data_IF_338879593845
#
_entry.id   IF_338879593845
#
_cell.length_a   1.000
_cell.length_b   1.000
_cell.length_c   1.000
_cell.angle_alpha   90.00
_cell.angle_beta   90.00
_cell.angle_gamma   90.00
#
_symmetry.space_group_name_H-M   'P 1'
#
loop_
_entity.id
_entity.type
_entity.pdbx_description
1 polymer ?
#
# COMPACT_ATOMS: atom_id res chain seq x y z
N UNK A 1 11.38 -23.57 -3.60
CA UNK A 1 12.67 -23.24 -4.11
C UNK A 1 12.63 -21.85 -4.95
N UNK A 2 13.98 -21.23 -5.19
CA UNK A 2 14.39 -20.09 -5.50
C UNK A 2 15.07 -20.23 -6.98
N UNK A 3 14.15 -19.38 -8.03
CA UNK A 3 14.68 -19.14 -9.30
C UNK A 3 14.62 -17.94 -9.50
N UNK A 4 15.33 -16.95 -10.55
CA UNK A 4 16.30 -15.99 -10.71
C UNK A 4 16.11 -16.15 -12.27
N UNK A 5 15.33 -15.53 -12.93
CA UNK A 5 15.61 -15.28 -14.09
C UNK A 5 16.29 -14.00 -14.82
N UNK A 6 16.79 -14.06 -15.67
CA UNK A 6 18.15 -12.59 -16.41
C UNK A 6 16.91 -11.62 -16.64
N UNK A 7 17.29 -10.60 -16.86
CA UNK A 7 16.83 -9.23 -17.54
C UNK A 7 16.00 -9.62 -19.05
N UNK A 8 16.33 -10.04 -19.84
CA UNK A 8 15.50 -10.65 -21.05
C UNK A 8 14.84 -11.67 -20.73
N UNK A 9 14.59 -12.29 -19.54
CA UNK A 9 13.31 -14.10 -19.50
C UNK A 9 14.43 -14.76 -20.26
N UNK A 10 15.63 -15.00 -20.81
CA UNK A 10 16.23 -15.77 -21.90
C UNK A 10 16.87 -17.14 -20.73
N UNK A 11 17.06 -16.69 -19.90
CA UNK A 11 17.77 -17.64 -18.98
C UNK A 11 17.32 -18.02 -17.71
N UNK A 12 17.05 -18.83 -16.67
CA UNK A 12 16.27 -19.81 -15.88
C UNK A 12 17.42 -20.33 -14.71
N UNK A 13 17.92 -19.96 -13.50
CA UNK A 13 18.76 -20.54 -13.23
C UNK A 13 17.60 -20.95 -11.74
N UNK A 14 18.49 -21.89 -10.93
CA UNK A 14 17.98 -22.13 -9.39
C UNK A 14 19.33 -21.12 -8.32
N UNK A 15 18.84 -20.53 -7.56
CA UNK A 15 19.44 -19.97 -6.46
C UNK A 15 20.04 -21.39 -5.41
N UNK A 16 21.68 -21.88 -5.67
CA UNK A 16 22.20 -22.53 -4.90
C UNK A 16 22.12 -21.88 -3.36
N UNK A 17 22.98 -22.81 -2.51
CA UNK A 17 23.37 -22.37 -1.02
C UNK A 17 23.08 -21.12 -0.42
N UNK A 18 21.58 -20.96 -0.57
CA UNK A 18 20.53 -19.84 -0.04
C UNK A 18 20.97 -19.68 1.54
N UNK A 19 21.41 -18.96 2.18
CA UNK A 19 21.73 -18.96 3.83
C UNK A 19 20.73 -18.37 4.12
N UNK A 20 19.92 -17.42 4.13
CA UNK A 20 18.55 -16.33 4.35
C UNK A 20 17.64 -15.86 3.36
N UNK A 21 16.29 -15.94 3.72
CA UNK A 21 15.50 -15.07 2.73
C UNK A 21 14.95 -14.65 3.96
N UNK A 22 14.38 -13.41 3.15
CA UNK A 22 13.20 -12.59 3.96
C UNK A 22 12.53 -11.92 2.91
N UNK A 23 10.94 -12.51 2.99
CA UNK A 23 10.11 -12.25 1.62
C UNK A 23 9.02 -11.24 2.40
N UNK A 24 8.79 -10.10 2.01
CA UNK A 24 7.52 -9.29 2.59
C UNK A 24 6.22 -8.85 1.03
N UNK A 25 4.98 -9.38 1.45
CA UNK A 25 4.10 -9.42 0.21
C UNK A 25 3.23 -8.38 1.33
N UNK A 26 2.33 -7.31 0.31
CA UNK A 26 1.51 -6.50 1.09
C UNK A 26 0.32 -6.50 0.20
N UNK A 27 -0.53 -6.57 0.67
CA UNK A 27 -2.31 -6.37 -0.05
C UNK A 27 -2.17 -5.45 -0.90
N UNK A 28 -2.03 -4.29 -0.61
CA UNK A 28 -2.41 -3.22 -1.49
C UNK A 28 -1.07 -2.40 -1.21
N UNK A 29 0.43 -2.49 -2.25
CA UNK A 29 1.26 -1.77 -1.98
C UNK A 29 2.18 -2.30 -2.41
N UNK A 30 3.80 -2.54 -2.41
CA UNK A 30 5.22 -3.06 -3.18
C UNK A 30 5.65 -3.58 -1.81
N UNK A 31 5.34 -5.00 -2.04
CA UNK A 31 6.59 -5.68 -1.11
C UNK A 31 8.09 -5.46 -1.46
N UNK A 32 8.60 -6.56 -0.71
CA UNK A 32 10.21 -6.32 -0.35
C UNK A 32 10.52 -7.60 0.02
N UNK A 33 11.78 -7.78 -0.81
CA UNK A 33 12.42 -9.10 -0.72
C UNK A 33 14.14 -8.94 -0.10
N UNK A 34 14.73 -9.94 0.79
CA UNK A 34 16.11 -9.68 0.90
C UNK A 34 16.63 -11.45 0.84
N UNK A 35 17.37 -11.99 -0.07
CA UNK A 35 18.29 -12.82 -0.35
C UNK A 35 19.64 -12.72 0.08
N UNK A 36 20.57 -13.98 0.96
CA UNK A 36 21.77 -13.79 1.15
C UNK A 36 22.10 -15.11 1.41
N UNK A 37 23.34 -15.13 0.11
CA UNK A 37 23.25 -17.06 -0.27
C UNK A 37 25.00 -17.19 -0.58
N UNK A 38 25.54 -17.86 -0.88
CA UNK A 38 27.20 -18.13 -0.66
C UNK A 38 27.71 -17.64 -1.89
N UNK A 39 29.10 -16.61 -2.02
CA UNK A 39 29.36 -15.41 -3.44
C UNK A 39 30.16 -16.99 -3.85
N UNK A 40 29.34 -17.17 -5.38
CA UNK A 40 29.80 -18.54 -6.05
C UNK A 40 29.33 -17.81 -7.44
N UNK A 41 30.57 -18.36 -8.20
CA UNK A 41 30.36 -17.92 -9.93
C UNK A 41 28.75 -17.70 -10.28
N UNK A 42 28.50 -19.15 -10.49
CA UNK A 42 26.75 -19.25 -10.64
C UNK A 42 25.74 -18.30 -10.00
N UNK A 43 25.62 -18.02 -8.58
CA UNK A 43 24.96 -16.73 -7.91
C UNK A 43 25.13 -15.52 -8.59
N UNK A 44 26.44 -15.15 -8.70
CA UNK A 44 26.73 -14.03 -8.79
C UNK A 44 26.78 -13.78 -10.17
N UNK A 45 26.39 -14.67 -11.12
CA UNK A 45 26.41 -14.41 -12.47
C UNK A 45 24.76 -13.87 -12.52
N UNK A 46 23.75 -14.68 -11.42
CA UNK A 46 22.73 -14.52 -11.52
C UNK A 46 22.14 -13.23 -10.65
N UNK A 47 22.23 -13.22 -9.83
CA UNK A 47 22.14 -11.96 -8.71
C UNK A 47 22.64 -10.66 -9.22
N UNK A 48 22.20 -9.85 -10.04
CA UNK A 48 22.39 -8.77 -10.50
C UNK A 48 21.01 -8.18 -10.62
N UNK A 49 21.27 -6.56 -10.74
CA UNK A 49 20.17 -5.48 -10.45
C UNK A 49 19.72 -5.53 -12.12
N UNK A 50 17.95 -5.96 -11.74
CA UNK A 50 17.42 -5.66 -12.47
C UNK A 50 16.47 -7.21 -13.34
N UNK A 51 17.59 -8.28 -12.97
CA UNK A 51 16.80 -9.83 -12.57
C UNK A 51 16.03 -10.13 -12.11
N UNK A 52 14.96 -10.71 -12.07
CA UNK A 52 13.47 -11.09 -11.21
C UNK A 52 13.61 -12.74 -10.57
N UNK A 53 13.41 -12.65 -9.40
CA UNK A 53 13.48 -13.84 -8.68
C UNK A 53 11.73 -14.42 -8.82
N UNK A 54 11.70 -15.62 -9.22
CA UNK A 54 10.58 -16.51 -7.96
C UNK A 54 10.92 -16.97 -7.46
N UNK A 55 9.87 -17.21 -6.05
CA UNK A 55 9.57 -17.95 -4.83
C UNK A 55 8.77 -18.34 -4.59
N UNK A 56 8.47 -19.44 -4.57
CA UNK A 56 6.74 -19.73 -4.06
C UNK A 56 5.20 -19.26 -4.65
N UNK A 57 5.79 -19.03 -5.48
CA UNK A 57 4.53 -17.90 -6.45
C UNK A 57 4.52 -16.52 -6.20
N UNK A 58 5.76 -15.94 -5.46
CA UNK A 58 6.21 -14.36 -5.44
C UNK A 58 7.00 -14.58 -6.31
N UNK A 59 6.94 -12.97 -6.87
CA UNK A 59 7.84 -12.59 -7.80
C UNK A 59 7.98 -10.99 -7.69
N UNK A 60 9.62 -11.29 -7.98
CA UNK A 60 10.26 -10.00 -7.43
C UNK A 60 11.30 -9.28 -8.32
N UNK A 61 11.92 -8.02 -8.35
CA UNK A 61 12.68 -7.33 -9.19
C UNK A 61 14.13 -7.40 -8.27
N UNK A 62 15.00 -7.62 -8.39
CA UNK A 62 16.36 -7.14 -7.67
C UNK A 62 16.60 -5.58 -8.26
N UNK A 63 16.70 -4.79 -7.09
CA UNK A 63 17.15 -3.67 -7.39
C UNK A 63 18.40 -3.32 -6.81
N UNK A 64 18.97 -3.45 -5.94
CA UNK A 64 20.63 -3.92 -5.51
C UNK A 64 20.99 -5.15 -4.95
N UNK A 65 22.67 -5.32 -5.09
CA UNK A 65 22.76 -6.61 -4.89
C UNK A 65 24.33 -5.94 -3.90
N UNK A 66 24.71 -6.46 -3.15
CA UNK A 66 26.18 -6.58 -2.36
C UNK A 66 26.90 -7.68 -2.53
N UNK A 67 28.14 -7.44 -2.56
CA UNK A 67 28.71 -8.78 -2.98
C UNK A 67 29.86 -8.75 -2.01
N UNK A 68 30.94 -9.61 -1.34
CA UNK A 68 31.07 -9.19 -0.72
C UNK A 68 31.94 -10.98 -0.33
N UNK A 69 32.79 -11.37 0.25
CA UNK A 69 34.12 -12.30 0.12
C UNK A 69 33.45 -14.25 -0.17
N UNK A 70 32.39 -13.70 0.52
CA UNK A 70 31.60 -15.24 1.71
C UNK A 70 30.43 -15.20 1.24
N UNK A 71 29.74 -13.84 0.67
CA UNK A 71 28.37 -13.72 0.54
C UNK A 71 27.41 -13.13 -0.55
N UNK A 72 26.50 -12.90 -1.10
CA UNK A 72 25.93 -11.84 -1.64
C UNK A 72 24.80 -11.68 -1.08
N UNK A 73 24.44 -10.41 -0.97
CA UNK A 73 23.26 -9.96 -0.86
C UNK A 73 22.08 -9.75 -1.84
N UNK A 74 21.06 -9.63 -2.39
CA UNK A 74 20.39 -8.90 -3.16
C UNK A 74 18.96 -9.13 -2.87
N UNK A 75 18.51 -7.56 -2.70
CA UNK A 75 17.40 -6.84 -2.10
C UNK A 75 16.65 -6.18 -3.35
N UNK A 76 15.67 -6.27 -2.93
CA UNK A 76 14.52 -6.36 -4.05
C UNK A 76 13.25 -5.67 -3.45
N UNK A 77 12.21 -5.94 -4.50
CA UNK A 77 10.88 -5.33 -4.31
C UNK A 77 10.15 -6.49 -4.82
N UNK A 78 8.92 -6.48 -4.67
CA UNK A 78 7.48 -7.76 -5.36
C UNK A 78 7.84 -6.99 -6.82
N UNK A 79 7.34 -7.84 -7.43
CA UNK A 79 7.23 -7.54 -9.34
C UNK A 79 6.51 -6.44 -9.38
N UNK A 80 5.22 -6.05 -8.63
CA UNK A 80 4.39 -4.60 -8.86
C UNK A 80 5.22 -3.40 -8.82
N UNK A 81 6.69 -3.03 -8.13
CA UNK A 81 7.71 -2.30 -8.05
C UNK A 81 7.53 -1.94 -10.17
N UNK A 82 7.88 -2.64 -10.76
CA UNK A 82 7.45 -2.15 -12.02
C UNK A 82 6.51 -0.99 -12.52
N UNK A 83 5.63 -1.09 -11.69
CA UNK A 83 4.50 0.26 -12.33
C UNK A 83 5.72 1.52 -11.71
N UNK A 84 6.14 1.83 -11.01
CA UNK A 84 6.92 2.75 -10.94
C UNK A 84 7.77 3.15 -11.57
N UNK A 85 8.08 2.33 -12.47
CA UNK A 85 8.60 2.83 -13.78
C UNK A 85 8.26 3.86 -14.80
N UNK A 86 6.72 4.09 -14.41
CA UNK A 86 5.90 4.81 -15.08
C UNK A 86 5.27 6.02 -14.33
N UNK A 87 5.14 7.16 -14.73
CA UNK A 87 4.34 7.98 -14.32
C UNK A 87 2.89 8.52 -14.68
N UNK A 88 1.87 8.95 -14.22
CA UNK A 88 0.89 9.04 -14.63
C UNK A 88 1.00 10.83 -15.71
N UNK A 89 0.30 11.14 -16.70
CA UNK A 89 0.50 11.60 -18.17
C UNK A 89 -0.15 13.09 -17.80
N UNK A 90 -1.52 12.97 -17.29
CA UNK A 90 -2.53 13.13 -17.60
C UNK A 90 -3.19 13.44 -16.36
N UNK A 91 -3.38 14.82 -15.89
CA UNK A 91 -4.65 14.55 -14.30
C UNK A 91 -6.21 13.66 -14.39
N UNK A 92 -6.82 13.33 -14.04
CA UNK A 92 -7.80 12.88 -13.90
C UNK A 92 -8.71 12.76 -12.24
N UNK A 93 -9.51 12.39 -12.14
CA UNK A 93 -9.92 11.89 -10.96
C UNK A 93 -10.68 10.17 -11.37
N UNK A 94 -10.46 9.78 -10.50
CA UNK A 94 -10.64 8.00 -10.14
C UNK A 94 -12.07 7.88 -9.31
N UNK A 95 -13.09 7.42 -9.87
CA UNK A 95 -14.44 7.15 -8.91
C UNK A 95 -14.57 5.99 -8.45
N UNK A 96 -14.16 4.77 -9.30
CA UNK A 96 -14.51 3.12 -9.40
C UNK A 96 -12.81 3.02 -9.50
N UNK A 97 -12.34 1.76 -8.58
CA UNK A 97 -11.32 1.31 -8.10
C UNK A 97 -11.13 0.46 -9.12
N UNK A 98 -11.74 -0.81 -9.44
CA UNK A 98 -10.82 -1.52 -10.37
C UNK A 98 -11.11 -1.14 -11.82
N UNK A 99 -12.37 -0.58 -12.45
CA UNK A 99 -11.89 0.02 -13.62
C UNK A 99 -10.95 1.07 -13.95
N UNK A 100 -10.98 2.12 -12.68
CA UNK A 100 -10.00 3.44 -12.78
C UNK A 100 -8.63 2.87 -12.93
N UNK A 101 -8.15 1.98 -11.82
CA UNK A 101 -6.68 1.06 -11.70
C UNK A 101 -6.69 1.00 -12.99
N UNK A 102 -7.30 -0.18 -13.84
CA UNK A 102 -6.79 -0.34 -15.15
C UNK A 102 -6.83 0.70 -16.34
N UNK A 103 -7.83 1.47 -16.03
CA UNK A 103 -7.56 2.25 -17.21
C UNK A 103 -6.25 3.50 -16.98
N UNK A 104 -6.22 3.90 -15.92
CA UNK A 104 -4.88 4.98 -15.47
C UNK A 104 -3.60 3.95 -16.02
N UNK A 105 -3.44 2.64 -15.59
CA UNK A 105 -2.83 2.33 -16.21
C UNK A 105 -2.69 2.17 -17.46
N UNK A 106 -3.30 1.75 -18.56
CA UNK A 106 -3.54 1.05 -19.37
C UNK A 106 -3.23 2.60 -20.69
N UNK A 107 -3.65 3.68 -20.06
CA UNK A 107 -3.41 4.75 -20.25
C UNK A 107 -1.46 5.37 -20.30
N UNK A 108 -1.06 4.80 -19.22
CA UNK A 108 0.14 5.26 -19.00
C UNK A 108 1.17 4.05 -18.66
N UNK A 109 0.59 2.68 -19.62
CA UNK A 109 1.81 2.07 -19.66
C UNK A 109 2.53 2.32 -20.95
N UNK A 110 2.97 2.59 -21.54
CA UNK A 110 3.76 3.21 -22.60
C UNK A 110 4.72 2.09 -23.11
N UNK A 111 4.70 1.16 -23.67
CA UNK A 111 5.50 -0.20 -23.77
C UNK A 111 5.98 -0.75 -22.85
N UNK A 112 5.57 -0.90 -21.58
CA UNK A 112 5.84 -1.32 -19.87
C UNK A 112 5.25 -3.03 -20.59
N UNK A 113 6.23 -4.46 -20.47
CA UNK A 113 5.93 -5.42 -20.71
C UNK A 113 5.54 -6.01 -19.64
N UNK A 114 4.17 -5.45 -19.45
CA UNK A 114 3.37 -5.55 -18.91
C UNK A 114 1.68 -5.63 -19.43
N UNK A 115 0.29 -7.40 -19.04
CA UNK A 115 -0.67 -7.07 -19.37
C UNK A 115 -1.80 -6.42 -18.59
N UNK A 116 -2.35 -6.30 -18.25
CA UNK A 116 -3.54 -5.70 -17.65
C UNK A 116 -4.82 -7.00 -17.99
N UNK A 117 -4.67 -7.78 -16.36
CA UNK A 117 -5.89 -9.13 -16.44
C UNK A 117 -7.38 -8.23 -16.99
N UNK A 118 -8.48 -9.04 -17.19
CA UNK A 118 -9.34 -9.42 -17.18
C UNK A 118 -9.64 -8.77 -15.89
N UNK A 119 -10.83 -7.18 -16.22
CA UNK A 119 -11.23 -6.79 -14.60
C UNK A 119 -12.82 -7.91 -14.51
N UNK A 120 -12.76 -8.12 -13.19
CA UNK A 120 -13.78 -9.08 -12.68
C UNK A 120 -14.91 -8.61 -12.00
N UNK A 121 -15.11 -7.14 -12.13
CA UNK A 121 -16.62 -6.20 -11.52
C UNK A 121 -16.29 -6.40 -10.17
N UNK A 122 -15.51 -6.16 -9.47
CA UNK A 122 -15.12 -5.64 -8.13
C UNK A 122 -15.62 -4.66 -7.54
N UNK A 123 -16.51 -4.78 -6.67
CA UNK A 123 -17.05 -3.35 -5.90
C UNK A 123 -15.94 -2.72 -5.00
N UNK A 124 -16.21 -1.69 -5.33
CA UNK A 124 -15.37 -0.28 -4.83
C UNK A 124 -15.41 1.26 -5.24
N UNK A 125 -16.06 2.04 -4.76
CA UNK A 125 -15.72 2.89 -5.05
C UNK A 125 -14.63 3.88 -4.44
N UNK A 126 -13.78 4.74 -5.21
CA UNK A 126 -13.20 5.75 -4.53
C UNK A 126 -13.13 7.27 -5.00
N UNK A 127 -12.32 8.37 -4.23
CA UNK A 127 -12.26 9.26 -4.74
C UNK A 127 -10.93 9.85 -4.78
N UNK A 128 -10.14 9.31 -5.87
CA UNK A 128 -8.66 9.59 -6.20
C UNK A 128 -8.12 11.07 -7.14
N UNK A 129 -7.92 12.22 -6.95
CA UNK A 129 -7.28 12.88 -8.27
C UNK A 129 -6.40 12.71 -8.37
N UNK A 130 -5.65 11.99 -9.67
CA UNK A 130 -4.70 11.62 -10.15
C UNK A 130 -4.31 13.12 -10.77
N UNK A 131 -3.06 13.18 -10.09
CA UNK A 131 -2.29 14.41 -10.74
C UNK A 131 -0.68 13.84 -11.67
N UNK A 132 -0.82 14.49 -12.54
CA UNK A 132 0.38 14.07 -13.60
C UNK A 132 1.73 14.23 -12.75
N UNK A 133 2.68 13.38 -12.93
CA UNK A 133 4.09 13.23 -12.53
C UNK A 133 3.95 12.07 -11.25
N UNK A 134 2.86 12.13 -10.55
CA UNK A 134 3.24 10.42 -9.55
C UNK A 134 3.15 9.12 -10.37
N UNK A 135 3.80 7.92 -9.89
CA UNK A 135 4.22 7.06 -10.02
C UNK A 135 2.97 6.12 -10.19
N UNK A 136 2.67 5.13 -11.11
CA UNK A 136 1.03 4.23 -11.37
C UNK A 136 1.49 3.53 -9.99
N UNK A 137 2.70 3.26 -9.14
CA UNK A 137 2.46 2.07 -7.85
C UNK A 137 1.59 2.50 -6.80
N UNK A 138 2.29 4.05 -6.83
CA UNK A 138 1.53 5.13 -5.69
C UNK A 138 0.54 5.01 -6.10
N UNK A 139 0.08 5.86 -7.38
CA UNK A 139 -1.96 5.75 -7.81
C UNK A 139 -2.87 4.68 -7.28
N UNK A 140 -1.92 3.45 -7.80
CA UNK A 140 -3.23 1.91 -7.41
C UNK A 140 -2.83 1.86 -6.20
N UNK A 141 -1.88 2.06 -5.37
CA UNK A 141 -1.72 2.22 -4.06
C UNK A 141 -3.03 2.96 -3.23
N UNK A 142 -2.83 4.44 -3.73
CA UNK A 142 -4.18 5.06 -3.27
C UNK A 142 -5.71 5.23 -4.10
N UNK A 143 -5.80 4.46 -5.03
CA UNK A 143 -7.07 3.81 -5.43
C UNK A 143 -7.57 2.88 -4.74
N UNK A 144 -6.56 1.20 -4.29
CA UNK A 144 -7.14 -0.12 -4.03
C UNK A 144 -7.56 0.20 -3.01
N UNK A 145 -6.42 1.09 -1.83
CA UNK A 145 -6.67 1.12 -0.65
C UNK A 145 -7.78 1.93 -0.30
N UNK A 146 -8.88 3.18 -0.86
CA UNK A 146 -9.66 3.41 -0.92
C UNK A 146 -10.92 2.45 -0.59
N UNK A 147 -10.88 1.74 -1.85
CA UNK A 147 -11.61 0.09 -2.03
C UNK A 147 -11.41 -0.92 -1.15
N UNK A 148 -10.66 -0.91 -0.53
CA UNK A 148 -10.18 -2.51 0.01
C UNK A 148 -9.56 -3.02 -0.80
N UNK A 149 -9.56 -3.08 -1.64
CA UNK A 149 -8.84 -3.81 -2.68
C UNK A 149 -7.20 -3.87 -2.83
N UNK A 150 -6.67 -4.75 -3.35
CA UNK A 150 -5.56 -5.51 -3.47
C UNK A 150 -4.74 -5.01 -5.20
N UNK A 151 -3.75 -4.83 -5.12
CA UNK A 151 -3.19 -5.01 -6.63
C UNK A 151 -1.91 -5.91 -6.36
N UNK A 152 -1.34 -6.32 -7.69
CA UNK A 152 0.00 -6.88 -7.63
C UNK A 152 0.05 -7.43 -9.58
N UNK A 153 1.41 -7.41 -9.49
CA UNK A 153 2.25 -7.90 -11.11
C UNK A 153 2.76 -9.48 -10.78
N UNK A 154 2.28 -10.24 -11.55
CA UNK A 154 2.65 -11.63 -11.59
C UNK A 154 3.07 -11.94 -12.84
N UNK A 155 4.08 -13.10 -12.65
CA UNK A 155 4.99 -13.67 -13.59
C UNK A 155 4.40 -15.08 -13.88
N UNK A 156 3.91 -15.21 -14.74
CA UNK A 156 3.66 -16.76 -15.69
C UNK A 156 4.91 -17.36 -15.61
N UNK A 157 5.56 -18.72 -14.84
CA UNK A 157 6.61 -19.04 -15.45
C UNK A 157 6.89 -20.03 -16.41
N UNK A 158 5.37 -20.27 -17.59
CA UNK A 158 5.39 -20.88 -18.62
C UNK A 158 5.55 -19.87 -19.70
N UNK A 159 4.78 -18.97 -19.79
CA UNK A 159 4.44 -18.07 -20.53
C UNK A 159 5.38 -16.49 -20.74
N UNK A 160 6.30 -17.19 -19.22
CA UNK A 160 6.96 -15.63 -18.96
C UNK A 160 6.36 -14.41 -19.27
N UNK A 161 4.60 -14.16 -19.30
CA UNK A 161 4.23 -13.06 -19.16
C UNK A 161 4.09 -12.35 -17.64
N UNK A 162 3.98 -11.28 -17.72
CA UNK A 162 3.60 -10.17 -16.65
C UNK A 162 2.05 -9.80 -16.69
N UNK A 163 1.64 -10.04 -15.62
CA UNK A 163 0.01 -9.51 -15.58
C UNK A 163 -0.02 -8.65 -14.56
N UNK A 164 -0.93 -7.20 -14.59
CA UNK A 164 -1.15 -6.32 -13.30
C UNK A 164 -2.43 -6.47 -13.79
N UNK A 165 -2.71 -6.98 -12.39
CA UNK A 165 -4.42 -7.39 -11.43
C UNK A 165 -4.50 -6.62 -10.47
N UNK A 166 -5.96 -5.96 -10.37
CA UNK A 166 -6.50 -5.62 -9.31
C UNK A 166 -7.77 -7.13 -8.57
N UNK A 167 -7.07 -6.94 -7.32
CA UNK A 167 -8.03 -8.51 -6.63
C UNK A 167 -8.31 -8.59 -5.01
N UNK A 168 -9.42 -8.77 -5.09
CA UNK A 168 -10.05 -8.80 -3.56
C UNK A 168 -9.89 -10.13 -2.96
N UNK A 169 -9.38 -10.22 -1.53
CA UNK A 169 -9.17 -11.46 -0.94
C UNK A 169 -10.55 -12.30 -0.41
N UNK A 170 -10.55 -13.28 -0.59
CA UNK A 170 -12.08 -14.20 0.18
C UNK A 170 -12.55 -13.80 1.94
N UNK A 171 -13.46 -13.78 1.87
CA UNK A 171 -14.21 -13.71 3.28
C UNK A 171 -14.25 -14.39 3.80
N UNK A 172 -13.50 -15.13 4.88
CA UNK A 172 -13.06 -16.79 5.07
C UNK A 172 -13.80 -16.74 6.90
N UNK A 173 -14.81 -15.40 6.75
CA UNK A 173 -15.39 -14.77 8.83
C UNK A 173 -16.61 -16.13 9.31
N UNK A 174 -17.11 -16.13 7.75
CA UNK A 174 -18.58 -16.90 8.06
C UNK A 174 -18.74 -18.38 9.07
N UNK A 175 -19.14 -18.10 10.42
CA UNK A 175 -18.95 -19.30 11.24
C UNK A 175 -19.36 -20.98 10.61
N UNK A 176 -20.58 -21.09 9.84
CA UNK A 176 -21.33 -21.91 9.11
C UNK A 176 -20.15 -21.94 7.95
N UNK A 177 -19.21 -21.52 6.91
CA UNK A 177 -18.27 -22.14 6.05
C UNK A 177 -17.37 -22.60 6.55
N UNK A 178 -17.16 -24.30 6.49
CA UNK A 178 -16.31 -25.13 6.59
C UNK A 178 -15.03 -24.53 6.65
N UNK A 179 -14.38 -23.38 5.18
CA UNK A 179 -13.42 -22.83 4.84
C UNK A 179 -12.89 -21.98 5.95
N UNK A 180 -13.92 -21.07 7.37
CA UNK A 180 -13.41 -20.33 7.60
C UNK A 180 -12.02 -20.44 8.39
N UNK A 181 -11.73 -19.39 8.67
CA UNK A 181 -10.12 -19.09 9.18
C UNK A 181 -10.07 -18.56 10.27
N UNK A 182 -9.88 -18.84 11.46
CA UNK A 182 -10.12 -18.24 12.81
C UNK A 182 -8.43 -18.72 13.98
N UNK A 183 -7.76 -17.50 13.63
CA UNK A 183 -6.61 -17.63 14.49
C UNK A 183 -6.50 -17.40 16.11
N UNK A 184 -6.51 -18.53 16.69
CA UNK A 184 -6.49 -19.00 18.26
C UNK A 184 -5.58 -19.77 18.98
N UNK A 185 -5.11 -19.27 20.27
CA UNK A 185 -3.83 -20.58 20.76
C UNK A 185 -4.98 -21.19 20.79
N UNK A 186 -6.05 -21.60 21.33
CA UNK A 186 -7.02 -22.99 21.31
C UNK A 186 -7.05 -23.70 20.76
N UNK A 187 -6.22 -23.47 18.84
CA UNK A 187 -6.94 -23.86 17.98
C UNK A 187 -5.30 -24.52 17.47
N UNK A 188 -4.15 -24.21 18.20
CA UNK A 188 -2.80 -24.04 18.27
C UNK A 188 -1.80 -23.87 16.62
N UNK A 189 -3.16 -22.74 16.00
CA UNK A 189 -2.44 -21.71 14.79
C UNK A 189 -1.96 -20.46 14.82
N UNK A 190 -2.47 -20.31 16.25
CA UNK A 190 -1.75 -18.76 16.60
C UNK A 190 -0.44 -18.95 17.51
N UNK A 191 0.94 -18.86 17.10
CA UNK A 191 1.79 -18.92 17.86
C UNK A 191 2.06 -17.34 18.82
N UNK A 192 1.78 -16.32 18.28
CA UNK A 192 2.10 -15.02 19.19
C UNK A 192 0.88 -13.96 18.58
N UNK A 193 0.94 -13.25 19.26
CA UNK A 193 0.33 -11.89 19.23
C UNK A 193 0.58 -10.62 19.58
N UNK A 194 1.04 -10.06 18.84
CA UNK A 194 1.47 -8.89 18.80
C UNK A 194 0.29 -7.43 18.59
N UNK A 195 0.51 -6.85 19.49
CA UNK A 195 -0.83 -4.96 18.86
C UNK A 195 0.18 -3.73 19.51
N UNK A 196 0.06 -3.56 18.14
CA UNK A 196 0.56 -2.28 18.07
C UNK A 196 -0.50 -1.27 17.73
N UNK A 197 -0.56 0.10 19.04
CA UNK A 197 -0.90 0.94 18.58
C UNK A 197 -0.37 2.45 18.59
N UNK A 198 -0.35 2.84 17.61
CA UNK A 198 0.61 3.87 17.02
C UNK A 198 0.26 4.99 16.92
N UNK A 199 0.24 6.05 18.45
CA UNK A 199 -0.87 7.23 18.05
C UNK A 199 0.08 8.18 17.91
N UNK A 200 1.45 7.64 17.79
CA UNK A 200 2.71 8.99 18.00
C UNK A 200 2.49 9.96 16.91
N UNK A 201 1.61 10.03 15.52
CA UNK A 201 1.24 10.70 14.96
C UNK A 201 -0.23 11.09 14.65
N UNK A 202 -0.40 10.72 15.85
CA UNK A 202 -2.35 11.10 15.61
C UNK A 202 -2.44 12.22 15.89
N UNK A 203 -3.26 13.27 14.99
CA UNK A 203 -3.54 14.53 15.05
C UNK A 203 -5.56 14.45 14.68
N UNK A 204 -6.37 15.01 15.43
CA UNK A 204 -7.57 15.22 15.25
C UNK A 204 -8.09 16.52 14.54
N UNK A 205 -6.77 17.81 14.91
CA UNK A 205 -7.24 19.02 14.65
C UNK A 205 -6.18 19.47 13.53
N UNK A 206 -6.33 20.48 12.11
CA UNK A 206 -5.91 20.90 11.19
C UNK A 206 -5.98 22.50 11.53
N UNK A 207 -4.65 22.93 11.85
CA UNK A 207 -4.64 24.10 11.72
C UNK A 207 -3.33 25.11 10.51
N UNK A 208 -4.66 24.95 9.39
CA UNK A 208 -4.45 25.55 8.29
C UNK A 208 -4.25 26.70 7.94
N UNK A 209 -2.75 27.53 7.32
CA UNK A 209 -2.93 28.53 6.89
C UNK A 209 -2.62 28.88 5.78
N UNK A 210 -3.02 30.04 5.04
CA UNK A 210 -3.19 30.73 4.12
C UNK A 210 -2.77 31.81 4.20
N UNK A 211 -2.93 32.37 2.45
CA UNK A 211 -2.70 33.98 1.99
C UNK A 211 -3.97 34.12 1.21
N UNK A 212 -4.70 35.42 1.46
CA UNK A 212 -5.80 36.20 0.62
C UNK A 212 -5.24 36.80 -0.03
N UNK A 213 -5.90 37.20 -1.45
CA UNK A 213 -5.52 38.41 -2.31
C UNK A 213 -4.06 39.19 -1.91
N UNK A 214 -4.71 39.72 -0.66
CA UNK A 214 -4.19 40.68 0.15
C UNK A 214 -2.66 40.73 0.25
N UNK A 215 -2.44 39.00 0.32
CA UNK A 215 -0.97 38.82 1.14
C UNK A 215 -1.08 38.39 2.37
N UNK A 216 -2.61 38.98 2.74
CA UNK A 216 -2.69 38.58 4.61
C UNK A 216 -2.79 37.14 4.84
N UNK A 217 -2.30 36.95 5.91
CA UNK A 217 -2.36 35.61 6.67
C UNK A 217 -3.99 35.24 6.84
N UNK A 218 -4.51 33.88 6.70
CA UNK A 218 -5.82 33.48 6.68
C UNK A 218 -5.35 31.90 7.41
N UNK A 219 -6.60 31.97 8.45
CA UNK A 219 -6.31 30.88 9.18
C UNK A 219 -7.61 29.98 9.05
N UNK A 220 -7.70 28.81 8.63
CA UNK A 220 -8.70 27.48 8.89
C UNK A 220 -8.36 26.83 9.55
N UNK A 221 -9.32 26.14 10.40
CA UNK A 221 -9.01 25.11 11.44
C UNK A 221 -10.31 24.01 11.11
N UNK A 222 -10.03 22.95 11.47
CA UNK A 222 -10.74 21.76 10.67
C UNK A 222 -10.37 20.92 11.95
N UNK A 223 -11.62 20.23 11.81
CA UNK A 223 -11.82 19.29 13.75
C UNK A 223 -11.98 20.43 14.56
N UNK A 224 -13.06 18.98 15.87
CA UNK A 224 -13.69 19.91 16.75
C UNK A 224 -13.44 19.30 17.79
N UNK A 225 -11.77 18.93 18.13
CA UNK A 225 -11.82 18.66 19.36
C UNK A 225 -11.29 19.61 19.94
N UNK A 226 -11.35 19.24 21.57
CA UNK A 226 -10.78 20.05 22.35
C UNK A 226 -10.48 19.78 23.86
N UNK A 227 -9.83 20.60 24.34
CA UNK A 227 -8.78 19.97 25.64
C UNK A 227 -8.11 19.26 25.87
N UNK A 228 -7.70 18.39 26.63
CA UNK A 228 -6.56 17.30 26.96
C UNK A 228 -6.76 16.35 25.56
N UNK A 229 -8.13 16.21 24.66
CA UNK A 229 -8.72 15.33 23.45
C UNK A 229 -8.02 15.65 22.26
N UNK A 230 -7.42 17.18 22.10
CA UNK A 230 -6.85 18.05 21.16
C UNK A 230 -5.53 17.97 20.27
N UNK A 231 -5.54 16.97 19.30
CA UNK A 231 -4.19 16.51 19.38
C UNK A 231 -4.06 17.38 17.50
N UNK A 232 -3.32 18.66 17.58
CA UNK A 232 -3.12 19.99 16.45
C UNK A 232 -1.85 18.99 15.78
N UNK A 233 -1.80 19.62 14.22
CA UNK A 233 -0.99 19.77 13.37
C UNK A 233 -1.45 21.01 12.46
N UNK A 234 -0.21 21.18 11.93
CA UNK A 234 -0.47 22.74 11.47
C UNK A 234 0.06 22.52 9.96
N UNK A 235 -0.55 23.00 8.62
CA UNK A 235 -0.81 22.82 7.54
C UNK A 235 -0.39 24.36 7.23
N UNK A 236 0.66 24.53 6.38
CA UNK A 236 1.09 25.72 5.95
C UNK A 236 0.77 25.88 4.09
N UNK A 237 -0.38 26.45 3.97
CA UNK A 237 -0.80 26.55 2.44
C UNK A 237 -0.06 27.94 1.85
N UNK A 238 0.31 28.81 2.46
CA UNK A 238 1.17 30.18 2.03
C UNK A 238 2.06 30.00 0.50
N UNK A 239 2.20 28.97 -0.29
CA UNK A 239 2.81 28.76 -1.32
C UNK A 239 1.85 28.53 -2.27
N UNK A 240 0.21 28.49 -1.82
CA UNK A 240 -0.54 28.33 -2.83
C UNK A 240 -1.62 29.24 -2.34
N UNK A 241 -1.58 30.65 -2.38
CA UNK A 241 -2.70 31.45 -1.79
C UNK A 241 -3.94 31.73 -2.63
N UNK A 242 -4.84 32.17 -2.26
CA UNK A 242 -5.93 32.57 -2.79
C UNK A 242 -5.98 33.00 -4.55
N UNK A 243 -6.63 32.98 -5.60
CA UNK A 243 -6.29 32.92 -6.66
C UNK A 243 -6.75 33.97 -7.06
N UNK A 244 -6.29 35.48 -8.13
CA UNK A 244 -6.54 36.18 -8.41
C UNK A 244 -7.14 36.06 -9.55
N UNK A 245 -7.54 37.17 -9.85
CA UNK A 245 -8.34 36.77 -11.17
C UNK A 245 -7.53 37.15 -12.67
N UNK A 246 -7.89 36.15 -13.14
CA UNK A 246 -7.01 36.80 -14.78
C UNK A 246 -7.52 37.32 -15.70
N UNK A 247 -6.63 38.39 -16.37
CA UNK A 247 -6.92 39.08 -17.17
C UNK A 247 -6.59 38.89 -18.38
N UNK A 248 -7.08 39.09 -19.60
CA UNK A 248 -6.28 39.47 -21.02
C UNK A 248 -6.97 40.74 -21.52
N UNK A 249 -5.75 41.14 -22.45
CA UNK A 249 -6.52 42.23 -23.52
C UNK A 249 -7.17 41.38 -25.07
N UNK A 250 -8.58 41.98 -24.88
CA UNK A 250 -9.13 41.89 -26.26
C UNK A 250 -8.17 42.46 -27.20
N UNK A 251 -8.56 42.08 -28.83
CA UNK A 251 -8.13 42.72 -29.93
C UNK A 251 -8.11 44.39 -30.02
N UNK A 252 -9.31 44.84 -29.32
CA UNK A 252 -9.16 46.35 -28.83
C UNK A 252 -8.71 47.24 -27.88
N UNK A 253 -7.68 46.30 -26.95
CA UNK A 253 -6.92 46.18 -26.13
C UNK A 253 -7.32 46.53 -24.29
N UNK A 254 -8.69 46.22 -24.45
CA UNK A 254 -9.38 46.91 -23.46
C UNK A 254 -9.02 45.45 -22.50
N UNK A 255 -9.09 45.27 -21.05
CA UNK A 255 -8.73 44.33 -19.74
C UNK A 255 -10.02 43.28 -19.98
N UNK A 256 -10.38 42.18 -20.53
CA UNK A 256 -11.05 40.97 -19.97
C UNK A 256 -10.80 40.40 -19.06
N UNK A 257 -11.61 40.22 -18.17
CA UNK A 257 -11.46 38.81 -17.05
C UNK A 257 -11.72 38.12 -17.96
N UNK A 258 -10.55 36.94 -17.92
CA UNK A 258 -10.96 35.09 -18.45
C UNK A 258 -11.34 34.51 -17.13
N UNK A 259 -11.00 34.56 -16.18
CA UNK A 259 -11.36 33.84 -15.32
C UNK A 259 -11.33 34.80 -13.44
N UNK A 260 -12.41 34.94 -13.03
CA UNK A 260 -12.72 35.60 -12.03
C UNK A 260 -11.86 35.02 -10.77
N UNK A 261 -11.71 35.79 -9.71
CA UNK A 261 -10.97 35.47 -8.64
C UNK A 261 -11.49 34.69 -7.90
N UNK A 262 -10.89 33.56 -7.10
CA UNK A 262 -11.66 33.23 -6.26
C UNK A 262 -12.30 33.45 -5.34
N UNK A 263 -13.17 32.84 -5.17
CA UNK A 263 -13.82 33.94 -3.79
C UNK A 263 -13.08 32.78 -2.22
N UNK A 264 -13.37 33.91 -1.44
CA UNK A 264 -13.60 33.60 0.40
C UNK A 264 -13.65 32.61 0.53
N UNK A 265 -15.01 32.25 0.48
CA UNK A 265 -15.69 30.90 0.45
C UNK A 265 -15.10 29.40 0.11
N UNK A 266 -14.62 29.82 -1.28
CA UNK A 266 -14.13 28.87 -2.22
C UNK A 266 -12.36 28.55 -1.72
N UNK A 267 -11.95 29.66 -1.45
CA UNK A 267 -10.80 29.49 -0.73
C UNK A 267 -10.64 28.99 0.59
N UNK A 268 -11.57 28.99 1.57
CA UNK A 268 -11.90 28.58 2.93
C UNK A 268 -12.08 27.18 2.67
N UNK A 269 -12.77 26.93 1.39
CA UNK A 269 -13.42 25.09 1.29
C UNK A 269 -12.56 24.67 0.82
N UNK A 270 -11.03 25.38 0.11
CA UNK A 270 -9.86 24.57 -0.28
C UNK A 270 -8.80 24.50 0.98
N UNK A 271 -9.02 25.52 1.71
CA UNK A 271 -7.72 25.36 2.70
C UNK A 271 -8.43 24.01 3.64
N UNK A 272 -9.57 24.41 4.35
CA UNK A 272 -10.54 22.88 4.75
C UNK A 272 -10.40 21.60 4.41
N UNK A 273 -10.65 21.70 2.78
CA UNK A 273 -10.05 20.47 2.43
C UNK A 273 -8.47 19.60 2.71
N UNK A 274 -8.01 20.84 2.54
CA UNK A 274 -6.12 20.70 2.63
C UNK A 274 -6.00 19.86 3.93
N UNK A 275 -6.78 20.63 4.91
CA UNK A 275 -6.84 20.72 6.59
C UNK A 275 -7.07 18.92 6.70
N UNK A 276 -8.22 18.44 6.00
CA UNK A 276 -9.02 17.24 6.05
C UNK A 276 -8.39 16.01 5.51
N UNK A 277 -7.85 16.89 4.43
CA UNK A 277 -6.55 15.45 3.84
C UNK A 277 -5.72 15.54 4.81
N UNK A 278 -4.90 15.81 5.06
CA UNK A 278 -3.77 15.89 6.19
C UNK A 278 -3.57 15.53 7.33
N UNK A 279 -5.49 15.53 7.95
CA UNK A 279 -5.93 14.54 9.04
C UNK A 279 -5.88 13.08 8.63
N UNK A 280 -5.98 12.65 7.55
CA UNK A 280 -6.56 11.43 7.02
C UNK A 280 -5.44 10.50 7.06
N UNK A 281 -4.24 11.46 6.67
CA UNK A 281 -3.18 10.59 6.92
C UNK A 281 -2.86 10.29 8.21
N UNK A 282 -2.57 11.41 9.50
CA UNK A 282 -2.99 10.75 10.50
C UNK A 282 -3.77 9.95 11.81
N UNK A 283 -4.59 9.31 11.24
CA UNK A 283 -5.34 8.74 12.14
C UNK A 283 -4.68 7.34 13.13
N UNK A 284 -4.41 7.34 13.77
CA UNK A 284 -4.31 6.29 14.86
C UNK A 284 -4.04 4.82 14.39
N UNK A 285 -3.21 4.43 13.78
CA UNK A 285 -3.02 3.14 13.23
C UNK A 285 -2.84 1.84 14.47
N UNK A 286 -4.13 1.32 14.73
CA UNK A 286 -3.71 -0.24 15.40
C UNK A 286 -3.28 -1.44 14.95
N UNK A 287 -2.15 -1.64 14.54
CA UNK A 287 -2.14 -3.38 14.49
C UNK A 287 -1.86 -4.47 14.73
N UNK A 288 -2.27 -5.42 14.20
CA UNK A 288 -2.15 -6.56 14.87
C UNK A 288 -1.65 -7.44 14.11
N UNK A 289 -0.16 -7.96 14.42
CA UNK A 289 0.40 -9.02 14.00
C UNK A 289 0.60 -10.16 14.47
N UNK A 290 0.38 -11.37 13.52
CA UNK A 290 0.02 -12.88 14.48
C UNK A 290 1.56 -13.75 13.83
N UNK A 291 1.83 -14.40 14.49
CA UNK A 291 2.75 -15.63 14.20
C UNK A 291 1.90 -16.72 13.63
N UNK A 292 2.27 -17.40 12.31
CA UNK A 292 1.37 -18.59 12.61
C UNK A 292 1.76 -19.93 11.70
N UNK A 293 1.93 -20.98 11.54
CA UNK A 293 2.00 -21.87 11.04
C UNK A 293 2.59 -21.49 9.29
N UNK A 294 3.52 -21.47 9.00
CA UNK A 294 3.46 -21.85 7.59
C UNK A 294 3.12 -22.41 6.60
N UNK A 295 2.55 -23.52 6.93
CA UNK A 295 1.98 -24.82 6.28
C UNK A 295 0.51 -24.58 5.89
N UNK A 296 -0.23 -23.70 6.30
CA UNK A 296 -1.64 -23.06 6.23
C UNK A 296 -1.93 -22.22 5.31
N UNK A 297 -0.41 -20.88 5.11
CA UNK A 297 -0.65 -20.07 4.09
C UNK A 297 -0.80 -20.61 2.64
N UNK A 298 -1.24 -20.20 1.84
CA UNK A 298 -1.53 -20.36 0.53
C UNK A 298 -2.30 -21.84 0.37
N UNK A 299 -3.02 -22.48 1.32
CA UNK A 299 -3.82 -23.10 1.29
C UNK A 299 -5.16 -23.04 2.09
N UNK A 300 -5.51 -22.80 2.98
CA UNK A 300 -6.29 -22.25 4.22
C UNK A 300 -6.73 -20.99 3.92
N UNK A 301 -5.60 -19.81 3.84
CA UNK A 301 -6.10 -18.10 3.30
C UNK A 301 -4.51 -17.87 2.90
N UNK A 302 -4.90 -16.91 2.35
CA UNK A 302 -3.95 -15.86 1.46
C UNK A 302 -4.18 -14.52 1.76
N UNK A 303 -2.93 -13.83 1.17
CA UNK A 303 -2.85 -12.46 1.47
C UNK A 303 -4.02 -11.78 0.80
N UNK A 304 -4.93 -10.98 1.25
CA UNK A 304 -5.89 -10.03 0.94
C UNK A 304 -7.30 -10.60 1.88
N UNK A 305 -7.34 -12.04 2.35
CA UNK A 305 -8.53 -12.68 2.75
C UNK A 305 -8.48 -12.53 4.35
N UNK A 306 -10.13 -11.85 4.62
CA UNK A 306 -10.54 -11.80 5.79
C UNK A 306 -10.88 -12.75 6.58
N UNK A 307 -10.45 -12.66 7.71
CA UNK A 307 -9.96 -13.79 8.74
C UNK A 307 -10.42 -12.95 10.11
N UNK A 308 -10.61 -14.21 11.09
CA UNK A 308 -10.89 -13.65 12.50
C UNK A 308 -10.07 -14.54 13.46
N UNK A 309 -9.66 -13.40 14.11
CA UNK A 309 -8.90 -13.54 15.32
C UNK A 309 -9.22 -13.66 16.66
N UNK A 310 -8.96 -14.40 17.45
CA UNK A 310 -9.33 -14.93 18.66
C UNK A 310 -8.08 -14.67 19.89
N UNK A 311 -8.28 -14.09 20.70
CA UNK A 311 -7.05 -14.24 22.14
C UNK A 311 -7.70 -14.30 23.10
N UNK A 312 -7.88 -15.27 24.17
CA UNK A 312 -8.26 -15.34 25.09
C UNK A 312 -7.65 -14.54 26.11
N UNK A 313 -6.14 -14.75 25.92
CA UNK A 313 -5.27 -13.84 26.66
C UNK A 313 -5.35 -12.37 27.26
N UNK A 314 -5.58 -11.46 25.69
CA UNK A 314 -6.08 -10.66 25.81
C UNK A 314 -7.91 -9.71 25.74
N UNK A 315 -8.39 -10.72 26.03
CA UNK A 315 -9.82 -10.78 25.45
C UNK A 315 -10.25 -10.01 24.06
N UNK A 316 -9.71 -10.28 23.30
CA UNK A 316 -9.58 -9.84 21.92
C UNK A 316 -10.37 -10.72 20.45
N UNK A 317 -11.58 -10.31 20.38
CA UNK A 317 -11.88 -11.11 19.18
C UNK A 317 -11.66 -10.05 18.03
N UNK A 318 -11.58 -10.47 17.07
CA UNK A 318 -11.55 -9.26 15.48
C UNK A 318 -11.36 -9.71 14.21
N UNK A 319 -12.12 -9.54 13.61
CA UNK A 319 -11.95 -9.54 12.30
C UNK A 319 -11.29 -8.95 11.20
N UNK A 320 -10.18 -9.39 10.51
CA UNK A 320 -9.25 -8.03 9.81
C UNK A 320 -8.73 -8.41 8.64
N UNK A 321 -8.40 -8.02 8.03
CA UNK A 321 -7.76 -8.84 6.59
C UNK A 321 -6.27 -9.31 6.66
N UNK A 322 -5.82 -10.12 6.06
CA UNK A 322 -4.34 -10.62 6.32
C UNK A 322 -3.91 -9.01 4.77
N UNK A 323 -3.26 -8.28 6.06
CA UNK A 323 -2.74 -7.15 4.71
C UNK A 323 -1.19 -7.42 4.68
N UNK A 324 -0.54 -7.85 5.45
CA UNK A 324 0.83 -8.03 5.16
C UNK A 324 1.47 -9.81 5.04
N UNK A 325 1.93 -10.13 4.67
CA UNK A 325 2.61 -11.21 5.06
C UNK A 325 4.19 -11.70 4.49
N UNK A 326 5.09 -11.89 6.14
CA UNK A 326 6.33 -11.69 6.03
C UNK A 326 7.18 -13.37 5.84
N UNK A 327 7.40 -13.80 5.33
CA UNK A 327 8.42 -14.87 5.45
C UNK A 327 9.57 -15.08 5.49
N UNK A 328 9.96 -15.63 6.34
CA UNK A 328 11.39 -15.41 6.40
C UNK A 328 12.27 -17.12 6.63
N UNK A 329 13.14 -17.84 5.73
CA UNK A 329 13.42 -18.31 5.81
C UNK A 329 15.27 -18.78 6.26
N UNK A 330 15.71 -19.17 7.31
CA UNK A 330 17.10 -19.00 7.66
C UNK A 330 17.50 -21.05 7.55
N UNK A 331 18.79 -20.63 8.40
CA UNK A 331 18.99 -21.94 8.16
C UNK A 331 18.68 -23.21 8.96
N UNK A 332 17.81 -22.45 10.27
CA UNK A 332 17.43 -23.33 11.62
C UNK A 332 15.88 -23.64 10.94
N UNK A 333 14.94 -22.40 10.50
CA UNK A 333 13.26 -22.25 11.01
C UNK A 333 13.09 -21.59 9.60
N UNK A 334 11.98 -22.34 9.25
CA UNK A 334 10.89 -20.93 8.40
C UNK A 334 10.10 -20.63 9.10
N UNK A 335 9.53 -19.41 9.59
CA UNK A 335 8.34 -18.15 9.99
C UNK A 335 7.85 -17.91 9.02
N UNK A 336 6.96 -17.54 9.29
CA UNK A 336 4.96 -16.88 8.69
C UNK A 336 4.72 -15.81 9.77
N UNK A 337 5.07 -14.53 9.10
CA UNK A 337 4.39 -13.34 10.37
C UNK A 337 3.72 -13.25 9.18
N UNK A 338 2.06 -12.56 10.03
CA UNK A 338 0.74 -12.09 9.28
C UNK A 338 0.62 -10.65 9.77
N UNK A 339 0.39 -9.77 8.92
CA UNK A 339 -0.14 -8.36 9.68
C UNK A 339 -1.58 -8.61 9.23
N UNK A 340 -2.51 -8.35 10.57
CA UNK A 340 -3.85 -7.77 10.71
C UNK A 340 -4.25 -6.50 9.78
N UNK A 341 -4.83 -6.00 9.16
CA UNK A 341 -4.58 -4.34 8.80
C UNK A 341 -6.61 -4.20 8.60
N UNK A 342 -6.73 -2.94 9.30
CA UNK A 342 -8.21 -2.49 9.53
C UNK A 342 -8.72 -3.47 9.90
N UNK A 343 -8.11 -3.66 11.45
CA UNK A 343 -9.33 -4.76 12.43
C UNK A 343 -10.51 -4.28 12.62
N UNK A 344 -11.81 -4.72 12.61
CA UNK A 344 -13.39 -4.50 12.96
C UNK A 344 -13.02 -5.38 14.54
N UNK A 345 -12.51 -4.50 15.34
CA UNK A 345 -13.30 -4.42 17.02
C UNK A 345 -14.53 -4.32 17.63
N UNK A 346 -15.17 -5.37 17.91
CA UNK A 346 -16.32 -5.47 18.59
C UNK A 346 -16.64 -4.37 19.88
N UNK A 347 -17.42 -3.32 19.61
CA UNK A 347 -17.49 -2.57 20.56
C UNK A 347 -17.20 -2.59 22.31
N UNK A 348 -18.26 -3.77 22.42
CA UNK A 348 -17.30 -4.60 24.26
C UNK A 348 -16.13 -4.43 24.50
N UNK A 349 -15.31 -4.35 23.69
CA UNK A 349 -14.15 -4.84 23.91
C UNK A 349 -12.84 -3.64 23.88
N UNK A 350 -13.13 -2.70 23.08
CA UNK A 350 -12.35 -1.60 22.80
C UNK A 350 -12.45 -0.66 24.39
N UNK A 351 -13.54 -0.42 25.07
CA UNK A 351 -13.83 0.24 26.53
C UNK A 351 -12.90 -0.82 27.65
N UNK A 352 -12.63 -2.10 27.49
CA UNK A 352 -11.42 -2.53 28.35
C UNK A 352 -10.46 -2.43 27.99
N UNK A 353 -9.98 -2.33 26.26
CA UNK A 353 -8.39 -2.04 26.45
C UNK A 353 -7.96 -0.98 27.04
N UNK A 354 -8.98 0.26 26.92
CA UNK A 354 -8.63 1.32 27.09
C UNK A 354 -8.90 1.93 28.82
N UNK A 355 -9.42 0.85 29.10
CA UNK A 355 -9.34 1.04 31.52
C UNK A 355 -8.49 0.25 31.85
N UNK A 356 -7.42 -0.08 31.65
CA UNK A 356 -6.65 -0.36 31.80
C UNK A 356 -5.22 0.16 31.67
#
# INVERSE_FOLDING_TARGET
>A
MIYVFNRAMTERRMLLTVESLTWKETYCGIGTFSIVCRNTDENAAMLRKGNLVHFDGYDGLIQDVTIQDDSITANGNSLAVILNQRTAYNDTVITSAESGAYSLFLANKRGLDVDAATAKGLPGTCEVSVEKGGTLGDWMEQICSQAGLGFRVTLDEHSLKKTFEVYQGDDLTSPTDPQSVVFSTARNNLAGLQIEDDGSEYANVAVVKGKDLNDHEVMCIVGTATGADRYEIYVDMTGDPQKAAVTKFNDEGEEEIVEPAESDSAYQARLAAAGQEALQERVAHTSFSVTVQPTDYGVRYKLGDLVKCYSKKHGIELTARVSEVKYTKDTKKDTLEITLGEPTLTMRKLVKLWQK
#
